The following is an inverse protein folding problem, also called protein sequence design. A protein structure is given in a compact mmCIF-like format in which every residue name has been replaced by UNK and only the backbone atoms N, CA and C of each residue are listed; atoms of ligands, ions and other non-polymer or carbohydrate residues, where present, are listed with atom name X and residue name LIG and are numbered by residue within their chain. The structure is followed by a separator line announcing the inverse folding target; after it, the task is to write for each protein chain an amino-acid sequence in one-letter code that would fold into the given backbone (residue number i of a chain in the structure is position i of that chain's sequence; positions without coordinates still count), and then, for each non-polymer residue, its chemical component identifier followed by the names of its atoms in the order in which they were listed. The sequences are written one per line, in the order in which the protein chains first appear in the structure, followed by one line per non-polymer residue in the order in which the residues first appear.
data_IF_073000531896
#
_entry.id   IF_073000531896
#
_cell.length_a   1.000
_cell.length_b   1.000
_cell.length_c   1.000
_cell.angle_alpha   90.00
_cell.angle_beta   90.00
_cell.angle_gamma   90.00
#
_symmetry.space_group_name_H-M   'P 1'
#
loop_
_entity.id
_entity.type
_entity.pdbx_description
1 polymer ?
#
# COMPACT_ATOMS: atom_id res chain seq x y z
N UNK A 1 -11.70 -2.55 33.59
CA UNK A 1 -11.86 -3.38 32.68
C UNK A 1 -12.02 -2.46 31.04
N UNK A 2 -11.04 -2.04 30.42
CA UNK A 2 -10.95 -2.11 28.60
C UNK A 2 -11.60 -3.31 28.00
N UNK A 3 -12.59 -3.03 27.42
CA UNK A 3 -12.98 -4.06 26.41
C UNK A 3 -12.27 -3.56 25.20
N UNK A 4 -11.42 -4.77 24.45
CA UNK A 4 -11.25 -4.87 23.25
C UNK A 4 -11.64 -4.38 21.93
N UNK A 5 -11.63 -3.24 21.19
CA UNK A 5 -12.44 -2.77 19.94
C UNK A 5 -11.77 -3.95 18.88
N UNK A 6 -13.22 -4.22 18.68
CA UNK A 6 -13.17 -5.19 17.64
C UNK A 6 -13.58 -5.02 16.71
N UNK A 7 -12.11 -4.06 15.56
CA UNK A 7 -12.32 -3.82 14.07
C UNK A 7 -12.74 -5.14 13.33
N UNK A 8 -14.32 -4.90 12.81
CA UNK A 8 -14.67 -5.65 11.77
C UNK A 8 -14.25 -5.47 10.79
N UNK A 9 -13.69 -6.50 9.61
CA UNK A 9 -13.48 -6.28 8.11
C UNK A 9 -14.51 -6.37 7.56
N UNK A 10 -15.24 -5.47 6.98
CA UNK A 10 -16.05 -6.47 6.07
C UNK A 10 -15.82 -6.72 5.05
N UNK A 11 -16.51 -7.76 4.54
CA UNK A 11 -16.10 -8.88 3.71
C UNK A 11 -17.00 -8.54 2.09
N UNK A 12 -16.17 -8.18 1.25
CA UNK A 12 -17.30 -8.70 -0.15
C UNK A 12 -16.48 -9.21 -1.55
N UNK A 13 -17.00 -10.18 -1.82
CA UNK A 13 -16.79 -10.63 -3.22
C UNK A 13 -15.88 -11.37 -3.91
N UNK A 14 -15.56 -12.64 -3.88
CA UNK A 14 -15.42 -14.10 -4.42
C UNK A 14 -14.03 -13.73 -5.31
N UNK A 15 -13.09 -12.52 -4.92
CA UNK A 15 -11.60 -13.09 -5.30
C UNK A 15 -11.36 -12.94 -4.07
N UNK A 16 -9.95 -13.81 -3.55
CA UNK A 16 -9.91 -13.50 -1.61
C UNK A 16 -8.69 -12.56 -2.57
N UNK A 17 -9.05 -11.06 -1.10
CA UNK A 17 -8.19 -10.47 -1.67
C UNK A 17 -6.68 -10.31 -1.45
N UNK A 18 -5.91 -9.55 -1.87
CA UNK A 18 -4.54 -9.74 -2.45
C UNK A 18 -4.16 -8.58 -2.16
N UNK A 19 -3.28 -8.13 -1.02
CA UNK A 19 -2.54 -6.81 -0.31
C UNK A 19 -1.53 -6.43 -2.49
N UNK A 20 -1.62 -5.87 -2.53
CA UNK A 20 -0.73 -5.11 -4.13
C UNK A 20 0.52 -4.53 -2.87
N UNK A 21 1.71 -4.87 -3.31
CA UNK A 21 3.02 -4.14 -2.75
C UNK A 21 3.84 -3.67 -3.87
N UNK A 22 3.47 -1.87 -3.86
CA UNK A 22 4.56 -1.44 -5.07
C UNK A 22 5.95 -1.47 -4.53
N UNK A 23 6.82 -1.61 -5.45
CA UNK A 23 7.97 -1.66 -5.04
C UNK A 23 8.71 -2.55 -3.74
N UNK A 24 9.71 -3.02 -4.47
CA UNK A 24 10.68 -4.07 -3.46
C UNK A 24 11.86 -3.37 -2.81
N UNK A 25 11.57 -2.23 -2.46
CA UNK A 25 12.31 -1.72 -1.41
C UNK A 25 12.78 -2.46 0.13
N UNK A 26 13.10 -1.52 0.88
CA UNK A 26 13.17 -2.02 2.81
C UNK A 26 12.10 -2.20 3.11
N UNK A 27 10.91 -0.92 3.09
CA UNK A 27 9.39 -0.98 3.49
C UNK A 27 8.84 -1.99 2.64
N UNK A 28 8.48 -1.91 1.73
CA UNK A 28 7.75 -3.05 0.71
C UNK A 28 8.06 -4.31 1.02
N UNK A 29 9.61 -5.02 1.15
CA UNK A 29 10.06 -5.68 1.56
C UNK A 29 9.72 -6.78 3.03
N UNK A 30 9.37 -5.32 3.70
CA UNK A 30 8.86 -5.51 5.17
C UNK A 30 7.59 -6.22 5.26
N UNK A 31 7.23 -5.26 4.68
CA UNK A 31 5.04 -5.53 4.36
C UNK A 31 4.86 -6.94 3.27
N UNK A 32 6.01 -7.18 2.66
CA UNK A 32 5.60 -8.67 2.12
C UNK A 32 5.83 -9.41 3.41
N UNK A 33 6.88 -9.82 4.01
CA UNK A 33 7.37 -10.48 5.36
C UNK A 33 6.28 -10.32 6.48
N UNK A 34 5.47 -8.80 6.86
CA UNK A 34 4.26 -8.88 7.46
C UNK A 34 3.37 -10.10 6.88
N UNK A 35 2.85 -9.78 5.93
CA UNK A 35 1.77 -10.38 5.20
C UNK A 35 2.33 -11.99 5.47
N UNK A 36 3.00 -12.52 4.72
CA UNK A 36 3.48 -13.75 4.81
C UNK A 36 3.22 -14.46 6.67
N UNK A 37 3.88 -13.67 7.44
CA UNK A 37 3.78 -14.13 8.88
C UNK A 37 2.39 -14.24 9.53
N UNK A 38 1.40 -13.46 9.08
CA UNK A 38 0.05 -13.26 9.57
C UNK A 38 -0.76 -14.49 8.02
N UNK A 39 -0.32 -14.67 7.38
CA UNK A 39 -0.72 -15.24 6.25
C UNK A 39 -2.06 -15.22 5.41
N UNK A 40 -1.57 -13.49 5.18
CA UNK A 40 -2.17 -12.36 4.19
C UNK A 40 -1.57 -12.97 2.52
N UNK A 41 -2.30 -13.05 1.74
CA UNK A 41 -1.61 -13.48 0.36
C UNK A 41 -1.49 -11.64 -0.49
N UNK A 42 -0.68 -11.69 -0.51
CA UNK A 42 0.31 -10.75 -1.00
C UNK A 42 0.44 -10.40 -3.05
N UNK A 43 1.05 -9.63 -3.50
CA UNK A 43 1.68 -9.50 -4.70
C UNK A 43 3.10 -8.35 -5.06
N UNK A 44 3.83 -8.65 -5.61
CA UNK A 44 4.50 -7.44 -5.83
C UNK A 44 4.45 -6.91 -7.01
N UNK A 45 4.24 -5.74 -7.23
CA UNK A 45 4.25 -5.09 -8.84
C UNK A 45 5.41 -4.15 -8.83
N UNK A 46 5.72 -4.30 -9.82
CA UNK A 46 7.20 -3.49 -10.02
C UNK A 46 7.05 -3.09 -11.36
N UNK A 47 7.90 -2.23 -12.14
CA UNK A 47 7.62 -1.38 -13.40
C UNK A 47 7.93 -2.76 -14.60
N UNK A 48 7.05 -2.27 -15.52
CA UNK A 48 6.81 -3.09 -16.96
C UNK A 48 5.67 -5.28 -15.95
N UNK A 49 5.20 -4.59 -15.01
CA UNK A 49 4.02 -5.74 -14.99
C UNK A 49 2.80 -5.42 -15.35
N UNK A 50 2.33 -6.20 -16.05
CA UNK A 50 0.73 -5.69 -17.00
C UNK A 50 0.04 -5.46 -15.94
N UNK A 51 -0.47 -6.28 -14.94
CA UNK A 51 -1.56 -6.21 -14.14
C UNK A 51 -1.10 -5.92 -13.11
N UNK A 52 -2.70 -5.43 -12.19
CA UNK A 52 -2.35 -5.73 -10.60
C UNK A 52 -3.70 -6.86 -10.49
N UNK A 53 -3.27 -7.35 -9.01
CA UNK A 53 -4.76 -8.01 -8.74
C UNK A 53 -5.79 -7.58 -8.51
N UNK A 54 -6.82 -8.51 -8.55
CA UNK A 54 -8.13 -7.55 -9.10
C UNK A 54 -8.71 -6.60 -7.49
N UNK A 55 -8.35 -7.26 -6.36
CA UNK A 55 -9.35 -6.40 -5.32
C UNK A 55 -8.09 -6.48 -4.19
N UNK A 56 -8.04 -5.58 -3.09
CA UNK A 56 -7.14 -5.32 -2.05
C UNK A 56 -6.49 -4.57 -2.16
N UNK A 57 -5.54 -3.97 -1.35
CA UNK A 57 -5.40 -2.71 -0.97
C UNK A 57 -3.74 -2.62 -1.71
N UNK A 58 -3.66 -1.19 -2.35
CA UNK A 58 -2.33 -1.03 -2.80
C UNK A 58 -1.34 -0.13 -2.17
N UNK A 59 -0.66 -0.89 -1.36
CA UNK A 59 0.57 -0.30 -0.84
C UNK A 59 1.84 0.16 -1.82
N UNK A 60 1.75 1.57 -1.71
CA UNK A 60 2.86 2.36 -2.49
C UNK A 60 3.73 2.87 -1.89
N UNK A 61 4.82 1.50 -2.06
CA UNK A 61 6.68 2.00 -0.88
C UNK A 61 7.29 2.31 -1.92
N UNK A 62 7.27 2.44 -3.14
CA UNK A 62 8.22 3.31 -3.75
C UNK A 62 9.51 4.81 -3.65
N UNK A 63 10.31 5.23 -4.41
CA UNK A 63 10.73 6.41 -3.89
C UNK A 63 9.80 7.58 -4.54
N UNK A 64 9.80 8.62 -4.07
CA UNK A 64 8.90 9.62 -4.24
C UNK A 64 9.30 9.88 -5.69
N UNK A 65 10.27 10.16 -6.20
CA UNK A 65 10.47 10.09 -7.88
C UNK A 65 9.80 9.55 -8.37
N UNK A 66 9.60 8.02 -8.28
CA UNK A 66 9.07 7.04 -9.08
C UNK A 66 7.61 7.06 -8.65
N UNK A 67 6.72 7.97 -8.10
CA UNK A 67 5.80 7.95 -8.14
C UNK A 67 4.45 8.02 -9.26
N UNK A 68 4.90 9.13 -10.14
CA UNK A 68 3.62 9.32 -11.07
C UNK A 68 4.03 8.17 -11.97
N UNK A 69 4.96 7.59 -12.37
CA UNK A 69 5.02 6.04 -12.89
C UNK A 69 4.03 5.11 -12.35
N UNK A 70 4.18 5.03 -10.87
CA UNK A 70 3.31 4.43 -10.60
C UNK A 70 2.01 4.36 -10.63
N UNK A 71 1.63 5.57 -10.05
CA UNK A 71 0.08 5.92 -10.07
C UNK A 71 -0.27 5.66 -11.57
N UNK A 72 0.39 6.34 -12.50
CA UNK A 72 -0.37 5.93 -13.98
C UNK A 72 -0.25 4.54 -14.29
N UNK A 73 0.30 3.35 -13.54
CA UNK A 73 -0.21 2.30 -13.79
C UNK A 73 -1.83 1.83 -12.76
N UNK A 74 -1.88 2.36 -11.73
CA UNK A 74 -2.81 1.94 -11.27
C UNK A 74 -4.40 2.52 -11.78
N UNK A 75 -5.21 1.03 -12.23
CA UNK A 75 -6.60 1.46 -12.40
C UNK A 75 -7.61 2.59 -11.85
N UNK A 76 -7.88 3.16 -12.63
CA UNK A 76 -9.02 4.63 -12.01
C UNK A 76 -9.87 4.37 -11.24
N UNK A 77 -10.72 3.55 -11.59
CA UNK A 77 -11.66 2.60 -10.64
C UNK A 77 -10.91 2.26 -8.79
N UNK A 78 -9.73 1.96 -9.14
CA UNK A 78 -9.03 1.17 -7.63
C UNK A 78 -8.24 2.36 -6.94
N UNK A 79 -7.87 4.14 -7.55
CA UNK A 79 -7.92 4.81 -6.71
C UNK A 79 -7.53 4.99 -5.41
N UNK A 80 -9.32 4.78 -5.09
CA UNK A 80 -9.27 4.45 -3.18
C UNK A 80 -8.89 3.50 -2.73
N UNK A 81 -8.65 2.86 -2.98
CA UNK A 81 -7.58 1.25 -2.46
C UNK A 81 -6.31 1.39 -2.38
N UNK A 82 -5.67 2.99 -2.87
CA UNK A 82 -3.89 3.59 -2.59
C UNK A 82 -4.19 3.63 -1.22
N UNK A 83 -2.91 3.26 -0.67
CA UNK A 83 -2.15 3.27 0.22
C UNK A 83 -0.92 3.85 -0.29
N UNK A 84 -0.61 5.21 0.22
CA UNK A 84 0.33 6.05 -0.25
C UNK A 84 1.27 6.04 1.15
N UNK A 85 2.60 5.48 0.83
CA UNK A 85 3.17 5.28 1.96
C UNK A 85 4.77 6.66 1.90
N UNK A 86 4.62 7.63 1.42
CA UNK A 86 5.85 8.42 1.19
C UNK A 86 5.90 9.15 2.50
N UNK A 87 7.39 9.36 2.57
CA UNK A 87 7.60 10.59 3.74
C UNK A 87 6.54 11.91 4.05
N UNK A 88 5.88 11.78 5.11
CA UNK A 88 5.17 12.92 5.49
C UNK A 88 3.96 12.88 4.55
N UNK A 89 3.70 14.01 4.54
CA UNK A 89 1.71 13.81 3.69
C UNK A 89 2.38 14.29 2.22
N UNK A 90 1.61 14.09 1.15
CA UNK A 90 2.20 14.22 -0.02
C UNK A 90 1.51 15.79 -0.36
N UNK A 91 1.40 16.39 -0.79
CA UNK A 91 0.91 18.15 -0.85
C UNK A 91 -0.79 17.89 -1.63
N UNK A 92 -1.91 18.87 -1.12
CA UNK A 92 -3.01 18.52 -1.67
C UNK A 92 -2.83 18.70 -2.98
N UNK A 93 -2.39 19.99 -3.81
CA UNK A 93 -2.26 20.21 -5.15
C UNK A 93 -1.88 18.85 -5.59
N UNK A 94 -0.87 18.08 -5.22
CA UNK A 94 -0.34 17.10 -6.16
C UNK A 94 -1.58 16.19 -6.17
N UNK A 95 -2.13 15.57 -4.93
CA UNK A 95 -3.41 14.87 -5.16
C UNK A 95 -4.82 15.31 -5.99
N UNK A 96 -4.92 16.57 -5.94
CA UNK A 96 -5.72 17.20 -6.69
C UNK A 96 -5.73 17.12 -7.90
N UNK A 97 -4.55 17.26 -9.16
CA UNK A 97 -4.40 17.30 -9.86
C UNK A 97 -4.26 15.32 -10.69
N UNK A 98 -4.42 14.51 -9.55
CA UNK A 98 -4.74 13.40 -9.75
C UNK A 98 -6.21 12.88 -9.70
N UNK A 99 -6.63 13.55 -8.91
CA UNK A 99 -7.71 12.89 -8.48
C UNK A 99 -8.10 11.91 -7.24
N UNK A 100 -6.83 12.13 -6.50
CA UNK A 100 -6.49 11.24 -5.38
C UNK A 100 -6.92 12.20 -4.37
N UNK A 101 -7.38 13.27 -3.88
CA UNK A 101 -7.41 14.60 -3.11
C UNK A 101 -8.58 13.92 -2.08
N UNK A 102 -8.78 12.99 -1.48
CA UNK A 102 -10.01 12.70 -0.53
C UNK A 102 -10.56 11.54 -0.85
N UNK A 103 -9.61 10.66 -2.00
CA UNK A 103 -9.85 9.41 -2.46
C UNK A 103 -8.96 8.35 -2.01
N UNK A 104 -7.32 8.39 -2.38
CA UNK A 104 -7.06 7.80 -1.45
C UNK A 104 -6.20 8.19 -0.10
N UNK A 105 -6.08 6.98 0.44
CA UNK A 105 -5.32 6.80 2.00
C UNK A 105 -3.73 6.93 1.70
N UNK A 106 -3.43 8.13 2.74
CA UNK A 106 -1.86 8.82 3.14
C UNK A 106 -2.01 8.02 4.01
N UNK A 107 -0.58 7.81 4.72
CA UNK A 107 0.14 6.81 5.84
C UNK A 107 1.60 7.60 6.33
N UNK A 108 1.11 8.19 7.19
CA UNK A 108 2.35 8.48 7.81
C UNK A 108 3.10 7.65 8.56
N UNK A 109 4.21 6.71 8.00
CA UNK A 109 4.74 5.74 8.53
C UNK A 109 5.65 5.96 9.25
N UNK A 110 5.93 5.38 10.58
CA UNK A 110 7.65 5.78 11.23
C UNK A 110 8.04 4.23 12.04
N UNK A 111 9.13 3.66 11.19
CA UNK A 111 9.63 2.26 10.52
C UNK A 111 10.91 2.81 10.76
N UNK A 112 11.57 1.57 11.45
CA UNK A 112 13.06 1.11 10.72
C UNK A 112 12.99 0.09 10.16
N UNK A 113 13.33 -0.56 8.86
CA UNK A 113 13.06 -1.51 8.31
C UNK A 113 14.52 -1.87 7.23
N UNK A 114 15.59 -3.07 7.93
CA UNK A 114 16.51 -3.52 7.06
C UNK A 114 16.02 -4.01 5.62
N UNK A 115 17.15 -3.78 5.18
CA UNK A 115 17.45 -4.76 3.35
C UNK A 115 16.72 -5.74 3.20
N UNK A 116 16.59 -6.89 4.11
CA UNK A 116 16.26 -7.95 4.17
C UNK A 116 14.60 -8.15 4.93
N UNK A 117 14.27 -7.17 5.19
CA UNK A 117 12.80 -6.65 5.44
C UNK A 117 12.54 -6.98 6.88
N UNK A 118 13.46 -7.11 8.02
CA UNK A 118 13.03 -6.97 9.14
C UNK A 118 13.25 -5.70 9.73
N UNK A 119 11.80 -5.55 10.49
CA UNK A 119 11.61 -4.45 10.58
C UNK A 119 11.79 -4.27 12.32
N UNK A 120 11.84 -3.30 12.96
CA UNK A 120 11.85 -2.92 14.50
C UNK A 120 10.72 -1.70 14.62
N UNK A 121 9.95 -1.86 15.63
CA UNK A 121 9.14 -0.67 16.13
C UNK A 121 9.90 0.02 16.86
N UNK A 122 9.56 1.93 16.24
CA UNK A 122 10.81 2.54 16.95
C UNK A 122 9.87 2.95 18.26
#
# INVERSE_FOLDING_TARGET
RMSPARCRADASSSGADTVTIVGRGRVGTTIGKMCESIGVRHAFVTRGMASFPPSGPIYVATHASDLDDVLALVPTDRARDLVLLQGGLLRDDFLERRGLAGVATQVALYMSASGDGTARDG
#
